data_IF_005068536953
#
_entry.id   IF_005068536953
#
_cell.length_a   1.000
_cell.length_b   1.000
_cell.length_c   1.000
_cell.angle_alpha   90.00
_cell.angle_beta   90.00
_cell.angle_gamma   90.00
#
_symmetry.space_group_name_H-M   'P 1'
#
loop_
_entity.id
_entity.type
_entity.pdbx_description
1 polymer ?
#
# COMPACT_ATOMS: atom_id res chain seq x y z
N UNK A 1 -12.85 19.10 -20.74
CA UNK A 1 -13.36 18.61 -19.23
C UNK A 1 -12.82 17.55 -18.80
N UNK A 2 -12.64 16.10 -19.74
CA UNK A 2 -12.04 15.32 -19.02
C UNK A 2 -10.80 15.24 -18.46
N UNK A 3 -9.91 15.84 -19.09
CA UNK A 3 -8.08 16.33 -18.33
C UNK A 3 -8.67 16.39 -16.92
N UNK A 4 -9.12 17.64 -17.14
CA UNK A 4 -9.36 17.87 -15.24
C UNK A 4 -9.78 16.76 -14.49
N UNK A 5 -10.59 16.49 -15.09
CA UNK A 5 -11.49 14.79 -13.79
C UNK A 5 -10.69 14.16 -13.66
N UNK A 6 -9.85 13.86 -14.85
CA UNK A 6 -8.46 12.82 -14.49
C UNK A 6 -7.79 13.33 -13.00
N UNK A 7 -7.15 14.23 -13.30
CA UNK A 7 -6.75 14.95 -12.30
C UNK A 7 -7.07 14.95 -11.10
N UNK A 8 -8.41 14.97 -10.97
CA UNK A 8 -9.10 15.00 -9.72
C UNK A 8 -9.39 13.78 -8.91
N UNK A 9 -9.11 12.62 -9.79
CA UNK A 9 -9.15 11.29 -9.60
C UNK A 9 -7.93 10.53 -8.92
N UNK A 10 -6.82 11.66 -9.07
CA UNK A 10 -5.69 10.83 -8.37
C UNK A 10 -5.70 10.30 -6.93
N UNK A 11 -5.17 9.42 -6.72
CA UNK A 11 -5.17 9.38 -5.01
C UNK A 11 -4.64 10.60 -4.26
N UNK A 12 -5.46 10.56 -3.50
CA UNK A 12 -5.01 11.85 -1.99
C UNK A 12 -3.80 11.55 -1.60
N UNK A 13 -3.16 12.43 -0.44
CA UNK A 13 -2.65 12.26 0.99
C UNK A 13 -3.50 10.98 1.61
N UNK A 14 -2.80 9.76 2.00
CA UNK A 14 -3.01 9.09 3.64
C UNK A 14 -3.57 10.10 4.83
N UNK A 15 -4.68 9.41 5.28
CA UNK A 15 -5.08 10.43 6.43
C UNK A 15 -5.53 8.96 7.72
N UNK A 16 -5.57 9.19 8.96
CA UNK A 16 -6.11 8.57 10.03
C UNK A 16 -6.83 6.99 9.71
N UNK A 17 -7.97 7.56 8.82
CA UNK A 17 -9.22 6.51 8.86
C UNK A 17 -8.77 6.21 7.40
N UNK A 18 -8.22 6.63 6.30
CA UNK A 18 -7.81 5.59 5.55
C UNK A 18 -6.59 5.81 4.45
N UNK A 19 -5.37 4.54 5.08
CA UNK A 19 -4.32 4.69 4.63
C UNK A 19 -3.73 3.22 5.37
N UNK A 20 -2.62 3.10 5.11
CA UNK A 20 -1.77 1.93 5.98
C UNK A 20 -1.05 2.27 7.25
N UNK A 21 -0.96 1.11 7.65
CA UNK A 21 -0.11 1.10 8.57
C UNK A 21 0.97 -0.23 8.84
N UNK A 22 2.46 0.20 8.70
CA UNK A 22 3.06 -1.18 8.78
C UNK A 22 3.11 -2.32 9.45
N UNK A 23 3.02 -3.72 9.10
CA UNK A 23 3.58 -5.02 10.49
C UNK A 23 4.42 -5.38 10.62
N UNK A 24 5.16 -5.87 11.60
CA UNK A 24 6.01 -6.45 11.74
C UNK A 24 6.30 -7.91 10.51
N UNK A 25 7.27 -7.44 9.57
CA UNK A 25 7.34 -8.46 8.21
C UNK A 25 8.89 -9.04 8.76
N UNK A 26 9.17 -9.32 7.69
CA UNK A 26 10.61 -10.03 7.23
C UNK A 26 10.64 -9.80 6.36
N UNK A 27 12.20 -10.34 5.98
CA UNK A 27 13.14 -9.68 4.99
C UNK A 27 12.48 -10.94 3.34
N UNK A 28 11.61 -11.45 3.44
CA UNK A 28 10.88 -11.82 2.44
C UNK A 28 9.27 -11.68 2.04
N UNK A 29 9.04 -11.13 3.55
CA UNK A 29 7.24 -10.35 3.39
C UNK A 29 6.76 -8.81 3.67
N UNK A 30 6.48 -8.29 3.28
CA UNK A 30 5.63 -6.64 3.65
C UNK A 30 4.26 -7.18 4.29
N UNK A 31 4.49 -6.72 5.62
CA UNK A 31 2.30 -7.22 5.94
C UNK A 31 2.07 -5.66 6.22
N UNK A 32 1.51 -5.55 5.89
CA UNK A 32 0.23 -4.39 5.88
C UNK A 32 -1.11 -4.13 6.82
N UNK A 33 -1.58 -3.37 7.60
CA UNK A 33 -2.66 -3.32 7.99
C UNK A 33 -3.75 -2.16 7.14
N UNK A 34 -4.74 -2.06 6.75
CA UNK A 34 -5.01 -1.34 5.59
C UNK A 34 -6.60 -0.60 6.52
N UNK A 35 -6.56 0.61 6.85
CA UNK A 35 -7.80 1.30 7.19
C UNK A 35 -8.19 1.87 6.16
N UNK A 36 -9.83 1.59 6.27
CA UNK A 36 -10.43 2.50 4.89
C UNK A 36 -11.76 2.63 5.41
N UNK A 37 -12.34 3.43 5.00
CA UNK A 37 -14.21 3.44 4.64
C UNK A 37 -14.65 2.50 4.02
N UNK A 38 -15.51 2.02 3.72
CA UNK A 38 -16.62 1.41 2.96
C UNK A 38 -16.38 0.06 3.02
N UNK A 39 -17.05 -0.44 2.18
CA UNK A 39 -16.92 -2.48 2.11
C UNK A 39 -15.15 -2.61 2.31
N UNK A 40 -14.74 -3.65 2.81
CA UNK A 40 -13.92 -4.40 2.66
C UNK A 40 -13.49 -5.67 1.52
N UNK A 41 -14.42 -5.69 0.75
CA UNK A 41 -14.12 -6.11 -0.33
C UNK A 41 -13.77 -5.15 -1.63
N UNK A 42 -13.69 -3.99 -1.78
CA UNK A 42 -13.55 -3.15 -2.59
C UNK A 42 -12.24 -2.56 -2.38
N UNK A 43 -11.33 -3.08 -1.10
CA UNK A 43 -10.19 -2.10 -1.14
C UNK A 43 -9.20 -3.05 -1.28
N UNK A 44 -8.38 -2.49 -1.97
CA UNK A 44 -7.29 -3.35 -2.88
C UNK A 44 -5.58 -2.56 -2.71
N UNK A 45 -4.68 -2.84 -2.33
CA UNK A 45 -3.47 -2.54 -2.16
C UNK A 45 -2.62 -2.51 -2.83
N UNK A 46 -1.83 -1.71 -3.09
CA UNK A 46 -0.54 -1.50 -4.32
C UNK A 46 0.44 -0.95 -3.44
N UNK A 47 2.05 -1.50 -3.99
CA UNK A 47 3.41 -0.63 -3.53
C UNK A 47 4.07 -1.00 -5.22
N UNK A 48 4.38 0.37 -5.28
CA UNK A 48 5.97 0.25 -6.36
C UNK A 48 6.95 -0.32 -5.55
N UNK A 49 7.50 -1.55 -6.81
CA UNK A 49 8.48 -2.09 -6.81
C UNK A 49 9.52 -0.81 -7.23
N UNK A 50 10.38 0.04 -6.66
CA UNK A 50 11.01 0.76 -7.03
C UNK A 50 12.07 0.37 -6.17
N UNK A 51 13.42 1.06 -7.04
CA UNK A 51 15.00 0.99 -6.22
C UNK A 51 14.94 -0.18 -6.38
N UNK A 52 15.06 -1.26 -7.40
CA UNK A 52 15.30 -2.67 -7.32
C UNK A 52 14.90 -3.43 -6.47
N UNK A 53 13.66 -2.97 -5.60
CA UNK A 53 12.73 -4.05 -5.11
C UNK A 53 11.62 -4.28 -6.31
N UNK A 54 11.20 -5.96 -5.87
CA UNK A 54 10.38 -6.49 -6.54
C UNK A 54 9.40 -6.85 -5.52
N UNK A 55 8.09 -6.85 -5.60
CA UNK A 55 6.46 -7.39 -4.97
C UNK A 55 6.34 -8.31 -6.31
N UNK A 56 5.88 -9.16 -5.12
CA UNK A 56 4.35 -10.34 -5.39
C UNK A 56 3.00 -9.95 -5.40
N UNK A 57 2.55 -10.36 -5.82
CA UNK A 57 1.06 -10.33 -5.89
C UNK A 57 0.56 -10.42 -4.79
N UNK A 58 0.17 -9.14 -3.87
CA UNK A 58 -0.21 -9.21 -2.41
C UNK A 58 -1.78 -10.29 -2.68
N UNK A 59 -1.20 -10.89 -1.11
CA UNK A 59 -2.44 -12.09 -0.49
C UNK A 59 -2.80 -11.21 0.53
N UNK A 60 -4.40 -11.10 0.48
CA UNK A 60 -5.56 -10.31 1.30
C UNK A 60 -5.57 -11.51 2.90
N UNK A 61 -5.78 -11.18 3.74
CA UNK A 61 -7.02 -11.72 5.39
C UNK A 61 -7.23 -10.72 5.42
N UNK A 62 -8.44 -11.01 5.77
CA UNK A 62 -9.37 -10.78 7.24
C UNK A 62 -9.30 -11.36 8.85
N UNK A 63 -8.91 -10.65 9.76
CA UNK A 63 -9.30 -11.05 11.25
C UNK A 63 -9.29 -9.84 12.78
N UNK A 64 -10.06 -10.28 12.59
CA UNK A 64 -10.55 -9.35 14.12
C UNK A 64 -11.08 -7.84 13.52
N UNK A 65 -11.60 -8.28 12.53
CA UNK A 65 -12.04 -7.09 11.58
C UNK A 65 -11.49 -6.15 10.75
N UNK A 66 -10.18 -6.50 10.74
CA UNK A 66 -9.56 -5.93 10.21
C UNK A 66 -8.29 -6.77 8.88
N UNK A 67 -8.90 -5.81 7.48
CA UNK A 67 -7.95 -6.26 6.46
C UNK A 67 -6.27 -6.33 6.65
N UNK A 68 -5.69 -7.01 6.23
CA UNK A 68 -4.48 -7.43 6.15
C UNK A 68 -3.63 -7.86 4.95
N UNK A 69 -2.77 -7.28 4.29
CA UNK A 69 -2.09 -7.48 2.96
C UNK A 69 -0.31 -7.68 3.18
N UNK A 70 -0.39 -9.36 2.65
CA UNK A 70 1.06 -9.78 2.66
C UNK A 70 1.19 -9.62 1.79
N UNK A 71 2.43 -8.78 1.08
CA UNK A 71 3.46 -9.06 -0.16
C UNK A 71 4.36 -9.95 -0.15
N UNK A 72 4.92 -10.56 -1.22
CA UNK A 72 6.20 -11.03 -1.36
C UNK A 72 7.29 -10.36 -1.64
N UNK A 73 8.08 -10.39 -0.85
CA UNK A 73 9.33 -9.55 -1.21
C UNK A 73 9.76 -10.50 -2.35
N UNK A 74 10.00 -10.37 -3.84
CA UNK A 74 10.76 -11.26 -4.87
C UNK A 74 12.52 -10.94 -4.88
N UNK A 75 12.41 -9.39 -5.04
CA UNK A 75 13.73 -8.98 -5.03
C UNK A 75 14.55 -7.94 -4.09
N UNK A 76 15.20 -7.37 -3.69
CA UNK A 76 15.41 -6.17 -3.09
C UNK A 76 16.73 -5.40 -3.19
N UNK A 77 17.25 -4.61 -2.87
CA UNK A 77 18.48 -3.86 -3.11
C UNK A 77 19.43 -4.45 -1.92
N UNK A 78 20.91 -4.94 -2.47
CA UNK A 78 22.05 -5.55 -1.51
C UNK A 78 22.05 -4.37 0.08
N UNK A 79 21.97 -3.13 -0.77
CA UNK A 79 21.46 -2.09 0.46
C UNK A 79 20.27 -1.39 0.76
N UNK A 80 19.83 -1.48 1.77
CA UNK A 80 18.55 -0.75 2.04
C UNK A 80 18.70 1.02 1.98
N UNK A 81 17.89 1.49 1.26
CA UNK A 81 18.05 3.19 0.60
C UNK A 81 17.58 3.78 2.24
N UNK A 82 18.58 4.80 2.17
CA UNK A 82 18.24 5.74 3.56
C UNK A 82 17.44 6.63 3.31
N UNK A 83 16.82 7.43 2.20
CA UNK A 83 16.03 8.50 1.77
C UNK A 83 14.55 7.56 1.29
N UNK A 84 13.41 8.50 1.46
CA UNK A 84 12.60 8.03 1.33
C UNK A 84 11.89 6.65 2.01
N UNK A 85 11.06 6.36 1.01
CA UNK A 85 10.34 4.99 1.31
C UNK A 85 9.86 4.61 -0.03
N UNK A 86 8.61 3.01 -0.10
CA UNK A 86 8.12 2.61 -0.83
C UNK A 86 6.83 3.37 -1.20
N UNK A 87 6.55 3.61 -2.39
CA UNK A 87 5.15 4.52 -2.59
C UNK A 87 4.06 3.37 -2.91
N UNK A 88 3.33 3.82 -2.03
CA UNK A 88 1.90 2.82 -2.30
C UNK A 88 0.94 3.72 -2.75
N UNK A 89 -0.12 3.08 -3.52
CA UNK A 89 -1.64 3.45 -2.92
C UNK A 89 -2.42 2.13 -2.68
N UNK A 90 -3.66 2.59 -1.90
CA UNK A 90 -4.69 1.91 -1.07
C UNK A 90 -5.71 2.18 -1.52
N UNK A 91 -6.93 1.77 -2.42
CA UNK A 91 -7.95 1.82 -3.02
C UNK A 91 -9.31 1.55 -2.23
N UNK A 92 -10.56 2.19 -2.30
CA UNK A 92 -11.54 1.30 -1.62
C UNK A 92 -13.06 2.01 -1.99
N UNK A 93 -14.22 1.83 -2.01
CA UNK A 93 -15.54 2.20 -2.49
C UNK A 93 -15.22 3.90 -2.34
N UNK A 94 -15.39 4.61 -1.37
CA UNK A 94 -14.49 5.77 -1.07
C UNK A 94 -13.33 6.81 -1.85
N UNK A 95 -12.90 5.85 -2.64
CA UNK A 95 -11.60 6.81 -3.80
C UNK A 95 -10.40 5.86 -3.53
N UNK A 96 -9.06 6.56 -3.42
CA UNK A 96 -8.13 6.10 -3.28
C UNK A 96 -7.08 7.46 -2.37
N UNK A 97 -6.17 6.48 -2.03
CA UNK A 97 -5.07 7.72 -1.10
C UNK A 97 -3.85 6.52 -1.63
N UNK A 98 -2.70 7.81 -1.79
CA UNK A 98 -1.30 7.39 -1.29
C UNK A 98 -0.60 7.89 -0.81
N UNK A 99 0.63 7.14 -0.04
CA UNK A 99 1.81 7.39 0.92
C UNK A 99 2.85 6.59 0.79
N UNK A 100 3.86 6.59 1.73
CA UNK A 100 5.00 5.98 1.91
C UNK A 100 5.24 5.03 2.64
N UNK A 101 5.99 4.21 2.83
CA UNK A 101 5.87 3.10 3.57
C UNK A 101 7.38 2.84 3.35
N UNK A 102 8.14 2.78 5.26
CA UNK A 102 9.34 2.49 5.28
C UNK A 102 9.90 1.32 4.31
N UNK A 103 11.14 0.95 4.27
CA UNK A 103 11.67 0.15 3.52
C UNK A 103 11.92 -0.86 4.65
N UNK A 104 11.55 -2.62 3.99
CA UNK A 104 11.65 -3.80 4.65
C UNK A 104 12.91 -4.21 4.48
#
# INVERSE_FOLDING_TARGET
ALVKASFTALPAAAKPDFGIKVLPGNHETLVVEASFPGDPQAADFFVAGERDYMFGTPSRAEKDGKLTFTVPILDRPSTTPTDGGLHYTLTSSAGAVEGLLPFP
#
